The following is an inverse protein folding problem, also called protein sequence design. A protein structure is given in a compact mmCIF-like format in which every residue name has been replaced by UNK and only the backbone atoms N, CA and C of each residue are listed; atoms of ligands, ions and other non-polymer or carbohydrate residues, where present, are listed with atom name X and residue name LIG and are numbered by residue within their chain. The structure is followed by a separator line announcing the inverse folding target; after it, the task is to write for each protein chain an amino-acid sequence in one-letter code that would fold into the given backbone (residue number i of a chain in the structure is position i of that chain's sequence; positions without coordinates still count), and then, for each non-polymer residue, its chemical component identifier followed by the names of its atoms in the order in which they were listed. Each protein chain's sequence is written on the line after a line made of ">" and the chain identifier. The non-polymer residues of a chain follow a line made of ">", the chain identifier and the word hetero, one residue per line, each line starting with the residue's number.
data_IF_670427990587
#
_entry.id   IF_670427990587
#
_cell.length_a   1.000
_cell.length_b   1.000
_cell.length_c   1.000
_cell.angle_alpha   90.00
_cell.angle_beta   90.00
_cell.angle_gamma   90.00
#
_symmetry.space_group_name_H-M   'P 1'
#
loop_
_entity.id
_entity.type
_entity.pdbx_description
1 polymer ?
#
# COMPACT_ATOMS: atom_id res chain seq x y z
N UNK A 1 21.51 42.64 17.66
CA UNK A 1 20.20 41.82 17.42
C UNK A 1 20.48 40.96 18.77
N UNK A 2 18.76 41.00 19.37
CA UNK A 2 18.99 40.49 21.16
C UNK A 2 18.82 38.86 20.82
N UNK A 3 19.05 38.26 22.17
CA UNK A 3 19.24 36.54 21.91
C UNK A 3 17.62 36.23 22.24
N UNK A 4 16.63 37.43 22.35
CA UNK A 4 15.86 36.56 22.26
C UNK A 4 15.30 36.52 20.46
N UNK A 5 15.60 37.21 19.89
CA UNK A 5 14.95 37.29 18.26
C UNK A 5 15.56 35.58 17.86
N UNK A 6 17.29 35.60 18.38
CA UNK A 6 17.33 34.18 17.93
C UNK A 6 16.26 32.86 18.22
N UNK A 7 16.01 32.90 19.37
CA UNK A 7 15.08 31.90 20.15
C UNK A 7 13.66 31.68 19.36
N UNK A 8 13.34 33.37 18.72
CA UNK A 8 12.16 32.65 18.38
C UNK A 8 11.84 32.59 16.77
N UNK A 9 12.98 32.73 16.26
CA UNK A 9 13.36 31.75 15.26
C UNK A 9 13.83 30.21 15.21
N UNK A 10 14.29 30.04 16.09
CA UNK A 10 14.68 28.27 16.32
C UNK A 10 13.04 27.92 16.74
N UNK A 11 12.54 28.63 17.87
CA UNK A 11 10.85 27.80 18.05
C UNK A 11 10.22 27.62 16.58
N UNK A 12 10.14 28.53 15.51
CA UNK A 12 9.26 28.22 14.27
C UNK A 12 10.04 27.66 13.33
N UNK A 13 11.14 27.50 13.24
CA UNK A 13 11.48 26.51 12.40
C UNK A 13 11.58 24.85 13.07
N UNK A 14 11.87 24.38 14.68
CA UNK A 14 11.20 23.49 15.26
C UNK A 14 9.70 23.05 14.90
N UNK A 15 8.95 24.13 14.58
CA UNK A 15 7.38 23.77 14.48
C UNK A 15 7.19 23.66 12.93
N UNK A 16 7.87 23.99 12.01
CA UNK A 16 7.56 23.72 10.50
C UNK A 16 7.80 22.21 10.23
N UNK A 17 8.41 21.46 11.03
CA UNK A 17 9.39 20.31 11.01
C UNK A 17 8.22 19.13 10.89
N UNK A 18 6.92 19.45 12.49
CA UNK A 18 6.42 18.18 12.45
C UNK A 18 5.16 17.85 12.10
N UNK A 19 4.59 18.36 10.99
CA UNK A 19 4.09 17.85 9.85
C UNK A 19 3.62 17.21 9.23
N UNK A 20 4.81 16.71 8.64
CA UNK A 20 5.01 15.43 7.51
C UNK A 20 4.38 14.74 7.95
N UNK A 21 2.97 14.27 7.95
CA UNK A 21 2.42 12.73 8.29
C UNK A 21 3.46 11.69 7.38
N UNK A 22 3.95 10.93 8.35
CA UNK A 22 4.95 9.71 7.82
C UNK A 22 3.70 8.71 7.26
N UNK A 23 3.94 9.22 5.80
CA UNK A 23 2.85 8.06 4.81
C UNK A 23 4.15 7.02 4.77
N UNK A 24 3.89 5.72 4.72
CA UNK A 24 4.14 4.93 4.59
C UNK A 24 4.04 4.27 3.03
N UNK A 25 5.30 4.32 2.03
CA UNK A 25 4.60 3.88 0.74
C UNK A 25 4.36 2.32 0.59
N UNK A 26 4.03 1.86 -0.31
CA UNK A 26 3.80 0.22 -0.54
C UNK A 26 2.68 0.42 -2.24
N UNK A 27 2.76 -0.88 -2.52
CA UNK A 27 2.65 -1.22 -4.40
C UNK A 27 1.92 -2.48 -3.91
N UNK A 28 0.71 -2.17 -4.67
CA UNK A 28 -0.44 -3.48 -4.79
C UNK A 28 -0.01 -4.28 -6.20
N UNK A 29 -0.09 -5.31 -6.42
CA UNK A 29 0.08 -5.99 -7.66
C UNK A 29 -0.47 -6.90 -7.85
N UNK A 30 -1.12 -7.45 -9.05
CA UNK A 30 -1.93 -8.63 -9.07
C UNK A 30 -1.46 -9.42 -10.16
N UNK A 31 -0.12 -9.35 -11.08
CA UNK A 31 0.17 -9.83 -11.79
C UNK A 31 1.91 -10.36 -11.47
N UNK A 32 2.15 -11.26 -12.33
CA UNK A 32 3.61 -11.68 -11.80
C UNK A 32 4.60 -10.85 -11.87
N UNK A 33 5.43 -10.80 -10.71
CA UNK A 33 6.49 -10.16 -10.08
C UNK A 33 7.40 -11.04 -9.96
N UNK A 34 8.42 -10.66 -10.73
CA UNK A 34 10.14 -11.37 -10.45
C UNK A 34 10.95 -10.80 -9.06
N UNK A 35 11.38 -11.33 -8.09
CA UNK A 35 12.29 -10.95 -7.07
C UNK A 35 13.20 -9.72 -7.45
N UNK A 36 13.98 -9.37 -8.92
CA UNK A 36 14.80 -8.32 -9.35
C UNK A 36 13.21 -7.51 -9.38
N UNK A 37 12.52 -7.62 -9.51
CA UNK A 37 11.30 -6.48 -9.67
C UNK A 37 11.03 -5.97 -8.82
N UNK A 38 10.66 -6.67 -7.39
CA UNK A 38 10.57 -6.38 -6.22
C UNK A 38 11.80 -4.84 -5.68
N UNK A 39 13.06 -6.02 -5.78
CA UNK A 39 14.68 -5.10 -5.36
C UNK A 39 14.80 -3.78 -6.10
N UNK A 40 13.68 -3.56 -7.45
CA UNK A 40 13.76 -2.54 -8.52
C UNK A 40 13.11 -1.38 -7.89
N UNK A 41 11.46 -1.70 -7.13
CA UNK A 41 10.66 -1.36 -6.75
C UNK A 41 11.29 -0.62 -4.77
N UNK A 42 11.84 -1.74 -4.14
CA UNK A 42 12.27 -1.30 -2.79
C UNK A 42 13.57 -0.17 -2.95
N UNK A 43 14.39 -0.66 -3.81
CA UNK A 43 15.41 0.66 -4.10
C UNK A 43 15.60 1.82 -4.62
N UNK A 44 14.72 1.57 -5.85
CA UNK A 44 14.20 3.11 -6.64
C UNK A 44 12.56 3.78 -5.62
N UNK A 45 12.10 2.95 -5.41
CA UNK A 45 10.75 3.92 -5.15
C UNK A 45 11.07 3.90 -3.57
N UNK A 46 11.96 3.60 -2.43
CA UNK A 46 11.59 3.31 -1.33
C UNK A 46 10.06 2.64 -0.36
N UNK A 47 10.08 1.43 -1.43
CA UNK A 47 8.42 0.99 -0.65
C UNK A 47 9.13 0.29 0.23
N UNK A 48 7.64 0.15 1.37
CA UNK A 48 8.61 -0.58 2.71
C UNK A 48 7.01 -1.68 2.78
N UNK A 49 5.98 -1.80 1.83
CA UNK A 49 4.47 -2.98 2.67
C UNK A 49 4.70 -3.49 0.66
N UNK A 50 4.40 -4.24 0.65
CA UNK A 50 3.81 -4.84 -0.88
C UNK A 50 2.33 -5.68 -0.85
N UNK A 51 1.50 -5.51 -1.53
CA UNK A 51 0.02 -5.97 -1.03
C UNK A 51 -0.23 -7.00 -2.57
N UNK A 52 -0.41 -8.19 -2.26
CA UNK A 52 -0.69 -9.01 -3.12
C UNK A 52 -2.03 -9.48 -3.49
N UNK A 53 -2.46 -9.86 -4.94
CA UNK A 53 -3.94 -10.14 -5.11
C UNK A 53 -3.77 -11.48 -4.97
N UNK A 54 -4.73 -12.14 -4.23
CA UNK A 54 -4.77 -13.33 -3.61
C UNK A 54 -6.05 -14.16 -4.33
N UNK A 55 -7.15 -13.39 -4.83
CA UNK A 55 -8.57 -13.65 -5.36
C UNK A 55 -9.59 -12.68 -5.70
N UNK A 56 -9.83 -13.12 -6.82
CA UNK A 56 -10.80 -11.98 -7.31
C UNK A 56 -11.85 -13.03 -7.99
N UNK A 57 -13.60 -12.36 -7.29
CA UNK A 57 -14.41 -12.77 -7.31
C UNK A 57 -14.53 -14.67 -7.10
N UNK A 58 -14.31 -15.44 -6.09
CA UNK A 58 -14.00 -16.39 -6.02
C UNK A 58 -13.24 -17.41 -6.86
N UNK A 59 -12.53 -17.01 -8.08
CA UNK A 59 -11.40 -17.44 -8.49
C UNK A 59 -9.89 -17.25 -7.48
N UNK A 60 -9.17 -18.21 -7.28
CA UNK A 60 -7.51 -17.94 -6.95
C UNK A 60 -6.38 -17.54 -7.86
N UNK A 61 -6.03 -17.00 -6.90
CA UNK A 61 -4.86 -16.03 -8.09
C UNK A 61 -3.42 -16.73 -7.53
N UNK A 62 -3.30 -17.57 -8.72
CA UNK A 62 -1.99 -18.68 -8.45
C UNK A 62 -0.74 -18.30 -8.56
N UNK A 63 -0.84 -16.80 -8.87
CA UNK A 63 0.64 -16.08 -8.95
C UNK A 63 0.89 -15.77 -7.29
N UNK A 64 -0.43 -15.63 -6.91
CA UNK A 64 0.12 -15.24 -5.33
C UNK A 64 1.09 -15.69 -4.44
N UNK A 65 0.94 -16.73 -4.76
CA UNK A 65 2.32 -17.81 -3.32
C UNK A 65 3.60 -17.47 -3.70
N UNK A 66 4.06 -17.38 -5.00
CA UNK A 66 4.73 -16.60 -6.23
C UNK A 66 5.51 -15.31 -5.51
N UNK A 67 4.74 -14.19 -5.63
CA UNK A 67 5.01 -13.20 -5.58
C UNK A 67 4.91 -12.83 -4.05
N UNK A 68 4.33 -13.23 -3.01
CA UNK A 68 4.24 -13.09 -1.72
C UNK A 68 6.41 -13.50 -1.69
N UNK A 69 6.44 -15.01 -1.98
CA UNK A 69 7.24 -15.44 -1.87
C UNK A 69 8.87 -14.84 -2.62
N UNK A 70 8.46 -14.36 -3.56
CA UNK A 70 9.77 -13.15 -4.27
C UNK A 70 9.45 -11.92 -3.42
N UNK A 71 8.78 -11.29 -2.95
CA UNK A 71 8.41 -10.29 -2.18
C UNK A 71 9.59 -10.47 -0.70
N UNK A 72 9.41 -11.79 -0.30
CA UNK A 72 9.57 -11.77 1.08
C UNK A 72 11.41 -12.08 0.40
N UNK A 73 11.63 -12.28 -0.60
CA UNK A 73 13.27 -12.98 -1.28
C UNK A 73 13.69 -11.49 -1.16
N UNK A 74 12.80 -10.55 -2.16
CA UNK A 74 14.26 -8.91 -2.03
C UNK A 74 14.07 -8.20 -0.65
N UNK A 75 13.31 -8.72 0.48
CA UNK A 75 13.71 -8.14 1.50
C UNK A 75 12.59 -7.03 1.56
N UNK A 76 11.16 -7.61 1.43
CA UNK A 76 10.33 -6.77 1.85
C UNK A 76 10.07 -7.19 3.11
N UNK A 77 9.64 -6.63 4.04
CA UNK A 77 9.17 -7.12 5.50
C UNK A 77 7.90 -7.02 5.59
N UNK A 78 6.85 -6.27 5.17
CA UNK A 78 5.27 -6.36 4.91
C UNK A 78 4.77 -6.77 3.82
N UNK A 79 4.22 -7.76 3.78
CA UNK A 79 3.54 -8.09 2.62
C UNK A 79 1.94 -8.82 2.95
N UNK A 80 1.12 -7.88 2.98
CA UNK A 80 -0.22 -8.08 2.63
C UNK A 80 -0.66 -8.46 1.52
N UNK A 81 -1.65 -9.32 1.76
CA UNK A 81 -2.70 -9.95 0.53
C UNK A 81 -3.92 -9.37 0.75
N UNK A 82 -5.00 -8.65 -0.97
CA UNK A 82 -6.02 -8.60 -1.28
C UNK A 82 -6.83 -9.51 -1.68
N UNK A 83 -8.34 -9.35 -1.73
CA UNK A 83 -9.23 -10.66 -1.84
C UNK A 83 -10.27 -9.38 -2.49
N UNK A 84 -10.53 -9.15 -3.71
CA UNK A 84 -11.65 -8.58 -4.48
C UNK A 84 -12.63 -9.62 -4.43
N UNK A 85 -13.80 -9.04 -4.33
CA UNK A 85 -14.96 -9.13 -3.76
C UNK A 85 -16.29 -8.35 -4.96
N UNK A 86 -16.82 -8.78 -5.96
CA UNK A 86 -17.83 -8.18 -6.57
C UNK A 86 -19.32 -8.43 -5.70
N UNK A 87 -19.84 -7.43 -5.00
CA UNK A 87 -21.20 -7.83 -4.36
C UNK A 87 -22.26 -7.30 -5.54
N UNK A 88 -22.76 -8.16 -6.34
CA UNK A 88 -23.83 -7.78 -6.84
C UNK A 88 -25.58 -7.66 -5.59
N UNK A 89 -25.78 -6.74 -6.05
CA UNK A 89 -26.68 -5.89 -5.13
C UNK A 89 -27.68 -6.56 -5.51
N UNK A 90 -28.99 -7.44 -5.17
CA UNK A 90 -30.07 -8.05 -5.45
C UNK A 90 -30.78 -7.40 -6.09
N UNK A 91 -31.52 -7.29 -7.40
CA UNK A 91 -32.46 -6.62 -7.86
C UNK A 91 -33.69 -7.12 -7.05
N UNK A 92 -34.65 -5.79 -6.68
CA UNK A 92 -35.57 -5.78 -6.13
C UNK A 92 -36.29 -6.90 -7.25
N UNK A 93 -37.07 -7.79 -6.93
CA UNK A 93 -37.77 -8.29 -7.58
C UNK A 93 -39.55 -7.50 -7.60
N UNK A 94 -39.94 -7.05 -8.07
CA UNK A 94 -41.16 -5.64 -7.85
C UNK A 94 -42.25 -7.17 -8.51
N UNK A 95 -42.88 -7.81 -7.73
CA UNK A 95 -43.88 -8.23 -7.95
C UNK A 95 -45.21 -7.46 -8.53
N UNK A 96 -45.66 -7.21 -10.01
CA UNK A 96 -46.48 -6.86 -10.28
C UNK A 96 -47.43 -7.65 -10.43
N UNK A 97 -48.18 -7.77 -9.20
CA UNK A 97 -49.51 -8.40 -9.11
C UNK A 97 -50.62 -7.63 -10.22
N UNK A 98 -51.50 -8.26 -10.61
CA UNK A 98 -52.30 -7.95 -12.07
C UNK A 98 -53.65 -6.81 -11.65
#
# INVERSE_FOLDING_TARGET
>A
MSILNFLQIAAFIIFSIQNSVNSIEGVAISEYASTENFKCLKENFTIKFVIVSAAKNGTIDDLAKNNIRNAYAAGIEDVDIKITINFVKPRKIVNHTP
#
